data_IF_436127234087
#
_entry.id   IF_436127234087
#
_cell.length_a   1.000
_cell.length_b   1.000
_cell.length_c   1.000
_cell.angle_alpha   90.00
_cell.angle_beta   90.00
_cell.angle_gamma   90.00
#
_symmetry.space_group_name_H-M   'P 1'
#
loop_
_entity.id
_entity.type
_entity.pdbx_description
1 polymer ?
#
# COMPACT_ATOMS: atom_id res chain seq x y z
N UNK A 1 -10.17 17.97 -5.23
CA UNK A 1 -8.97 17.31 -5.72
C UNK A 1 -8.25 18.94 -5.54
N UNK A 2 -8.49 20.10 -6.94
CA UNK A 2 -7.86 21.06 -7.31
C UNK A 2 -7.56 22.61 -5.72
N UNK A 3 -8.39 22.00 -4.66
CA UNK A 3 -8.22 22.98 -3.59
C UNK A 3 -6.88 22.03 -2.77
N UNK A 4 -6.65 20.70 -2.83
CA UNK A 4 -5.79 20.49 -2.06
C UNK A 4 -4.52 20.69 -2.97
N UNK A 5 -4.29 20.40 -3.90
CA UNK A 5 -3.07 20.25 -4.75
C UNK A 5 -2.94 22.22 -4.95
N UNK A 6 -3.74 23.10 -4.69
CA UNK A 6 -3.25 24.46 -4.59
C UNK A 6 -2.86 24.50 -3.49
N UNK A 7 -2.84 23.81 -2.29
CA UNK A 7 -2.51 23.98 -1.05
C UNK A 7 -1.10 23.69 -0.57
N UNK A 8 -1.47 22.07 -1.60
CA UNK A 8 0.24 21.60 -1.12
C UNK A 8 1.20 22.19 -2.30
N UNK A 9 0.71 22.72 -3.01
CA UNK A 9 1.76 23.07 -4.29
C UNK A 9 2.47 22.09 -5.06
N UNK A 10 3.70 22.61 -6.23
CA UNK A 10 3.72 21.68 -7.11
C UNK A 10 5.27 20.62 -6.32
N UNK A 11 5.49 20.94 -5.54
CA UNK A 11 6.44 19.67 -5.04
C UNK A 11 5.98 18.81 -4.17
N UNK A 12 4.33 18.93 -4.16
CA UNK A 12 4.16 17.30 -3.88
C UNK A 12 2.96 16.75 -4.33
N UNK A 13 3.49 15.31 -4.56
CA UNK A 13 2.64 14.51 -5.61
C UNK A 13 1.02 14.41 -4.40
N UNK A 14 0.28 14.00 -5.22
CA UNK A 14 -1.10 13.84 -4.79
C UNK A 14 -1.45 12.86 -5.84
N UNK A 15 -1.90 11.35 -4.71
CA UNK A 15 -3.09 10.47 -4.94
C UNK A 15 -4.11 10.20 -4.56
N UNK A 16 -4.99 9.80 -5.50
CA UNK A 16 -6.40 9.42 -4.39
C UNK A 16 -6.61 8.28 -4.59
N UNK A 17 -7.35 7.44 -2.91
CA UNK A 17 -7.17 6.04 -3.16
C UNK A 17 -8.95 6.11 -2.76
N UNK A 18 -9.49 5.60 -3.79
CA UNK A 18 -11.48 5.01 -3.30
C UNK A 18 -11.54 3.69 -2.58
N UNK A 19 -10.18 2.75 -2.09
CA UNK A 19 -10.56 2.10 -1.31
C UNK A 19 -11.77 1.35 -1.75
N UNK A 20 -11.78 0.62 -2.90
CA UNK A 20 -12.96 -0.77 -3.63
C UNK A 20 -14.37 0.16 -3.31
N UNK A 21 -14.54 1.69 -3.21
CA UNK A 21 -15.76 1.79 -2.68
C UNK A 21 -16.82 2.36 -4.06
N UNK A 22 -16.30 2.30 -5.18
CA UNK A 22 -16.85 2.58 -6.26
C UNK A 22 -17.28 1.31 -7.21
N UNK A 23 -18.59 1.63 -8.02
CA UNK A 23 -18.82 0.60 -8.77
C UNK A 23 -18.58 0.68 -10.49
N UNK A 24 -18.35 0.62 -11.25
CA UNK A 24 -17.28 0.32 -12.51
C UNK A 24 -17.96 1.77 -12.85
N UNK A 25 -19.51 1.91 -13.15
CA UNK A 25 -19.76 3.16 -14.17
C UNK A 25 -19.56 4.19 -13.28
N UNK A 26 -19.45 4.49 -11.83
CA UNK A 26 -18.98 5.61 -11.48
C UNK A 26 -17.58 5.52 -10.55
N UNK A 27 -16.51 4.71 -10.94
CA UNK A 27 -15.34 5.07 -11.34
C UNK A 27 -14.84 5.46 -12.46
N UNK A 28 -15.18 4.82 -13.44
CA UNK A 28 -15.88 5.43 -15.05
C UNK A 28 -15.67 6.49 -15.34
N UNK A 29 -16.56 7.56 -14.39
CA UNK A 29 -17.13 8.51 -14.53
C UNK A 29 -15.82 9.58 -14.13
N UNK A 30 -15.99 9.03 -12.38
CA UNK A 30 -14.55 9.29 -11.14
C UNK A 30 -13.25 9.73 -11.73
N UNK A 31 -12.79 8.69 -12.55
CA UNK A 31 -11.48 8.86 -12.85
C UNK A 31 -11.25 9.17 -14.21
N UNK A 32 -12.09 9.70 -15.03
CA UNK A 32 -12.21 10.36 -16.50
C UNK A 32 -12.18 11.83 -15.68
N UNK A 33 -12.87 12.06 -14.95
CA UNK A 33 -13.24 13.34 -14.38
C UNK A 33 -11.86 14.31 -13.77
N UNK A 34 -11.05 12.74 -13.27
CA UNK A 34 -9.56 13.47 -12.55
C UNK A 34 -8.50 13.25 -13.43
N UNK A 35 -8.66 12.68 -14.48
CA UNK A 35 -7.76 12.43 -15.33
C UNK A 35 -6.33 13.47 -15.38
N UNK A 36 -7.34 14.47 -16.06
CA UNK A 36 -6.49 15.89 -16.61
C UNK A 36 -5.45 16.40 -15.57
N UNK A 37 -5.97 16.19 -14.18
CA UNK A 37 -5.48 16.86 -12.76
C UNK A 37 -4.57 16.34 -12.19
N UNK A 38 -3.48 16.06 -12.88
CA UNK A 38 -2.05 15.43 -12.64
C UNK A 38 -2.04 15.16 -11.49
N UNK A 39 -2.82 13.94 -11.33
CA UNK A 39 -2.63 12.98 -9.57
C UNK A 39 -1.43 11.90 -10.50
N UNK A 40 -0.44 11.40 -9.01
CA UNK A 40 1.07 10.72 -9.53
C UNK A 40 -0.14 9.24 -10.02
N UNK A 41 -1.00 8.93 -9.49
CA UNK A 41 -2.05 7.34 -9.61
C UNK A 41 -3.69 7.76 -9.07
N UNK A 42 -4.41 6.96 -9.46
CA UNK A 42 -5.83 6.61 -8.50
C UNK A 42 -5.47 4.72 -8.03
N UNK A 43 -6.18 4.91 -7.34
CA UNK A 43 -5.89 3.63 -6.70
C UNK A 43 -7.03 3.08 -5.99
N UNK A 44 -7.36 1.86 -6.16
CA UNK A 44 -8.17 0.82 -6.30
C UNK A 44 -10.04 1.63 -6.11
N UNK A 45 -10.34 1.63 -7.24
CA UNK A 45 -11.57 2.24 -7.63
C UNK A 45 -12.43 1.62 -7.70
N UNK A 46 -12.37 -0.05 -7.83
CA UNK A 46 -13.67 -0.79 -7.69
C UNK A 46 -13.07 -2.13 -7.24
N UNK A 47 -14.13 -3.11 -6.41
CA UNK A 47 -13.35 -4.08 -5.67
C UNK A 47 -12.09 -5.03 -6.40
N UNK A 48 -11.60 -5.64 -5.64
CA UNK A 48 -9.69 -6.23 -5.70
C UNK A 48 -10.03 -7.00 -6.89
N UNK A 49 -11.16 -7.86 -6.76
CA UNK A 49 -11.67 -8.99 -7.75
C UNK A 49 -12.27 -8.61 -8.92
N UNK A 50 -12.54 -7.27 -9.23
CA UNK A 50 -13.50 -6.94 -10.41
C UNK A 50 -11.78 -6.52 -11.45
N UNK A 51 -10.82 -7.55 -11.88
CA UNK A 51 -9.64 -6.91 -12.70
C UNK A 51 -9.81 -6.59 -14.29
N UNK A 52 -11.18 -7.39 -14.50
CA UNK A 52 -11.80 -6.46 -16.02
C UNK A 52 -12.23 -5.12 -15.92
N UNK A 53 -12.75 -4.61 -14.71
CA UNK A 53 -12.97 -3.44 -14.77
C UNK A 53 -11.84 -2.19 -14.60
N UNK A 54 -11.20 -2.84 -13.76
CA UNK A 54 -10.15 -2.01 -13.45
C UNK A 54 -9.40 -1.95 -14.62
N UNK A 55 -9.09 -3.44 -15.67
CA UNK A 55 -8.49 -3.04 -17.14
C UNK A 55 -9.28 -2.11 -18.02
N UNK A 56 -10.63 -2.23 -17.88
CA UNK A 56 -11.35 -1.02 -18.73
C UNK A 56 -11.11 0.34 -17.86
N UNK A 57 -10.94 0.72 -16.70
CA UNK A 57 -10.44 1.89 -16.27
C UNK A 57 -9.15 2.31 -16.78
N UNK A 58 -8.48 1.78 -16.48
CA UNK A 58 -6.74 1.59 -17.66
C UNK A 58 -6.89 2.00 -18.26
N UNK A 59 -7.19 1.76 -19.48
CA UNK A 59 -7.54 1.38 -20.76
C UNK A 59 -8.07 3.24 -21.34
N UNK A 60 -8.98 3.59 -19.73
CA UNK A 60 -9.85 4.47 -20.39
C UNK A 60 -9.53 5.98 -19.97
N UNK A 61 -8.30 6.06 -19.20
CA UNK A 61 -7.53 7.14 -18.95
C UNK A 61 -6.15 6.98 -18.47
N UNK A 62 -5.44 8.58 -18.60
CA UNK A 62 -3.85 8.46 -18.98
C UNK A 62 -3.38 8.67 -17.71
N UNK A 63 -4.06 8.86 -16.78
CA UNK A 63 -3.74 8.89 -15.38
C UNK A 63 -3.59 7.47 -14.93
N UNK A 64 -1.96 6.97 -14.09
CA UNK A 64 -1.98 5.52 -13.94
C UNK A 64 -2.96 5.10 -12.91
N UNK A 65 -3.04 3.87 -13.06
CA UNK A 65 -3.80 2.73 -11.98
C UNK A 65 -3.08 2.28 -11.03
N UNK A 66 -3.21 2.07 -9.80
CA UNK A 66 -2.53 1.27 -8.99
C UNK A 66 -3.71 0.50 -8.20
N UNK A 67 -3.19 -0.66 -8.14
CA UNK A 67 -4.01 -1.63 -7.21
C UNK A 67 -2.97 -2.71 -6.35
N UNK A 68 -3.46 -3.30 -5.21
CA UNK A 68 -2.53 -4.53 -5.30
C UNK A 68 -2.74 -5.02 -3.22
N UNK A 69 -2.95 -3.49 -2.87
CA UNK A 69 -2.99 -4.18 -1.30
C UNK A 69 -3.57 -4.97 -0.79
N UNK A 70 -5.20 -5.70 -1.70
CA UNK A 70 -5.59 -6.73 -1.63
C UNK A 70 -4.99 -7.52 -2.22
N UNK A 71 -3.83 -7.87 -2.97
CA UNK A 71 -3.65 -9.37 -3.67
C UNK A 71 -3.38 -10.66 -2.08
N UNK A 72 -4.04 -11.89 -2.53
CA UNK A 72 -3.75 -12.58 -1.27
C UNK A 72 -3.04 -13.52 -1.90
N UNK A 73 -1.79 -13.40 -2.10
CA UNK A 73 -0.94 -14.15 -2.70
C UNK A 73 -0.21 -13.99 -4.14
N UNK A 74 0.65 -14.47 -4.80
CA UNK A 74 1.44 -14.14 -6.07
C UNK A 74 -0.02 -14.63 -7.44
N UNK A 75 -0.72 -15.25 -7.11
CA UNK A 75 -1.68 -15.53 -8.11
C UNK A 75 -2.52 -14.34 -8.47
N UNK A 76 -3.36 -13.87 -7.31
CA UNK A 76 -3.90 -12.85 -7.75
C UNK A 76 -3.07 -11.32 -8.76
N UNK A 77 -2.10 -11.33 -8.13
CA UNK A 77 -0.84 -10.44 -8.54
C UNK A 77 -0.83 -10.87 -10.25
N UNK A 78 -0.70 -12.01 -10.28
CA UNK A 78 -0.46 -12.82 -12.01
C UNK A 78 -1.56 -12.59 -12.73
N UNK A 79 -3.23 -12.56 -11.97
CA UNK A 79 -3.66 -12.35 -12.94
C UNK A 79 -4.37 -11.08 -13.28
N UNK A 80 -3.80 -10.01 -12.22
CA UNK A 80 -4.24 -8.34 -12.41
C UNK A 80 -3.19 -8.32 -13.49
N UNK A 81 -2.16 -8.43 -13.71
CA UNK A 81 -0.92 -8.66 -14.55
C UNK A 81 -1.59 -9.24 -15.74
N UNK A 82 -2.07 -9.87 -15.95
CA UNK A 82 -1.94 -10.58 -16.97
C UNK A 82 -3.67 -10.62 -17.65
N UNK A 83 -4.24 -9.87 -16.77
CA UNK A 83 -5.46 -8.85 -17.35
C UNK A 83 -5.40 -7.47 -17.80
N UNK A 84 -3.86 -7.23 -17.40
CA UNK A 84 -3.52 -5.65 -17.85
C UNK A 84 -4.32 -4.82 -16.85
N UNK A 85 -4.44 -5.07 -15.32
CA UNK A 85 -5.53 -4.22 -14.44
C UNK A 85 -4.91 -3.22 -13.87
N UNK A 86 -3.61 -3.18 -14.11
CA UNK A 86 -2.62 -1.84 -13.56
C UNK A 86 -2.09 -1.39 -13.96
N UNK A 87 -1.58 -0.26 -14.18
CA UNK A 87 0.14 0.41 -14.29
C UNK A 87 0.91 0.03 -13.41
N UNK A 88 0.18 0.15 -12.06
CA UNK A 88 1.72 0.25 -10.95
C UNK A 88 0.95 -0.85 -9.73
N UNK A 89 1.59 -1.38 -9.26
CA UNK A 89 1.43 -2.62 -8.35
C UNK A 89 1.70 -1.89 -6.54
N UNK A 90 0.79 -2.74 -5.89
CA UNK A 90 1.25 -2.41 -4.41
C UNK A 90 0.79 -3.52 -3.68
N UNK A 91 1.69 -4.54 -3.50
CA UNK A 91 1.18 -5.23 -2.73
C UNK A 91 1.53 -5.11 -1.54
N UNK A 92 0.93 -6.20 -0.20
CA UNK A 92 0.81 -6.14 1.01
C UNK A 92 2.06 -6.59 1.16
N UNK A 93 2.73 -7.11 2.18
CA UNK A 93 3.56 -7.78 2.78
C UNK A 93 2.96 -8.60 3.51
N UNK A 94 2.08 -8.36 3.82
CA UNK A 94 1.55 -9.93 5.11
C UNK A 94 0.49 -10.18 3.89
N UNK A 95 0.13 -10.07 2.94
CA UNK A 95 -1.02 -10.80 1.96
C UNK A 95 -0.15 -11.42 1.34
N UNK A 96 1.15 -10.85 0.56
CA UNK A 96 1.51 -11.59 -0.36
C UNK A 96 2.64 -12.76 0.00
N UNK A 97 2.21 -13.40 1.36
CA UNK A 97 2.93 -14.50 2.09
C UNK A 97 4.12 -14.04 2.42
N UNK A 98 4.59 -12.78 2.87
CA UNK A 98 5.50 -12.26 3.84
C UNK A 98 6.68 -12.35 2.92
N UNK A 99 8.01 -12.30 3.30
CA UNK A 99 9.25 -11.98 2.40
C UNK A 99 9.33 -12.98 1.22
N UNK A 100 9.29 -14.39 1.33
CA UNK A 100 9.37 -14.96 0.31
C UNK A 100 8.21 -14.41 -1.12
N UNK A 101 6.96 -14.24 -0.78
CA UNK A 101 5.78 -14.23 -1.49
C UNK A 101 6.44 -12.69 -2.12
N UNK A 102 6.87 -11.85 -0.97
CA UNK A 102 7.62 -10.43 -2.03
C UNK A 102 8.42 -10.52 -2.69
N UNK A 103 9.82 -11.40 -2.81
CA UNK A 103 10.82 -11.49 -3.54
C UNK A 103 9.64 -12.34 -4.74
N UNK A 104 9.01 -13.09 -4.92
CA UNK A 104 8.04 -13.85 -5.94
C UNK A 104 7.49 -12.69 -6.76
N UNK A 105 6.88 -11.67 -6.01
CA UNK A 105 6.03 -10.52 -6.29
C UNK A 105 7.03 -9.63 -7.21
N UNK A 106 8.08 -8.92 -6.62
CA UNK A 106 8.98 -8.33 -6.84
C UNK A 106 9.76 -9.08 -8.07
N UNK A 107 10.02 -10.05 -7.99
CA UNK A 107 10.55 -11.06 -9.86
C UNK A 107 9.61 -10.46 -10.80
N UNK A 108 8.31 -11.12 -10.16
CA UNK A 108 6.98 -10.85 -11.41
C UNK A 108 6.77 -9.31 -11.83
N UNK A 109 6.69 -8.34 -10.72
CA UNK A 109 6.56 -6.69 -11.26
C UNK A 109 7.78 -6.58 -12.16
N UNK A 110 9.56 -7.07 -11.48
CA UNK A 110 10.14 -6.65 -13.28
C UNK A 110 9.94 -7.52 -14.49
N UNK A 111 9.67 -8.80 -13.95
CA UNK A 111 9.39 -9.30 -15.63
C UNK A 111 7.89 -9.00 -16.32
N UNK A 112 7.51 -8.16 -16.04
CA UNK A 112 6.38 -6.91 -16.02
C UNK A 112 7.01 -5.56 -16.52
N UNK A 113 7.39 -5.23 -16.25
CA UNK A 113 8.12 -3.77 -16.37
C UNK A 113 6.96 -2.96 -15.34
N UNK A 114 6.60 -3.48 -14.33
CA UNK A 114 5.88 -2.70 -13.46
C UNK A 114 6.33 -2.30 -12.16
N UNK A 115 6.27 -0.70 -11.84
CA UNK A 115 6.59 -0.13 -10.47
C UNK A 115 5.82 -0.91 -10.02
N UNK A 116 6.89 -1.03 -8.48
CA UNK A 116 6.15 -1.88 -7.39
C UNK A 116 6.22 -0.89 -6.26
N UNK A 117 4.89 -0.47 -5.30
CA UNK A 117 5.49 0.15 -4.06
C UNK A 117 4.72 -0.65 -3.29
N UNK A 118 4.63 -0.33 -2.06
CA UNK A 118 4.24 -1.31 -0.97
C UNK A 118 3.10 -0.68 -0.67
N UNK A 119 2.05 -1.79 0.43
CA UNK A 119 0.99 -1.00 1.20
C UNK A 119 1.42 -2.06 2.15
N UNK A 120 0.74 -0.46 3.13
CA UNK A 120 1.07 -0.48 5.00
C UNK A 120 2.53 -0.95 5.15
N UNK A 121 2.21 -2.05 6.52
CA UNK A 121 3.49 -2.58 6.85
C UNK A 121 5.06 -2.28 6.68
N UNK A 122 5.12 -0.56 7.03
CA UNK A 122 6.23 -0.13 6.71
C UNK A 122 7.23 -0.86 7.63
N UNK A 123 7.46 -1.24 8.41
CA UNK A 123 8.31 -2.62 9.18
C UNK A 123 9.18 -3.29 8.22
N UNK A 124 8.53 -3.97 7.56
CA UNK A 124 8.81 -4.92 6.84
C UNK A 124 9.34 -4.53 5.14
N UNK A 125 8.15 -3.60 4.83
CA UNK A 125 8.20 -3.43 3.29
C UNK A 125 9.98 -2.35 3.30
N UNK A 126 10.20 -1.43 4.16
CA UNK A 126 10.99 -0.84 4.11
C UNK A 126 12.51 -1.52 3.39
N UNK A 127 13.01 -3.24 3.90
CA UNK A 127 13.80 -3.35 4.18
C UNK A 127 13.48 -4.43 2.08
N UNK A 128 12.47 -4.74 2.28
CA UNK A 128 12.13 -5.76 0.87
C UNK A 128 11.86 -4.57 -0.55
N UNK A 129 11.81 -3.61 -0.19
CA UNK A 129 11.70 -2.65 -1.42
C UNK A 129 13.15 -2.24 -1.88
N UNK A 130 13.98 -2.18 -1.02
CA UNK A 130 15.38 -2.01 -1.25
C UNK A 130 15.96 -3.14 -2.19
N UNK A 131 15.78 -4.37 -2.09
CA UNK A 131 15.30 -5.33 -2.54
C UNK A 131 14.50 -5.50 -4.06
N UNK A 132 13.81 -4.70 -3.83
CA UNK A 132 13.30 -4.72 -5.32
C UNK A 132 13.24 -4.18 -6.42
N UNK A 133 13.93 -4.39 -8.08
CA UNK A 133 14.12 -3.63 -9.08
C UNK A 133 13.77 -3.12 -9.51
N UNK A 134 12.34 -2.97 -9.26
CA UNK A 134 11.01 -1.82 -9.54
C UNK A 134 10.37 -0.68 -8.49
N UNK A 135 11.16 -1.02 -7.39
CA UNK A 135 11.11 -0.19 -6.39
C UNK A 135 10.53 0.95 -6.56
N UNK A 136 9.03 1.55 -5.99
CA UNK A 136 8.82 2.92 -6.67
C UNK A 136 8.32 3.33 -5.12
N UNK A 137 7.20 3.50 -4.66
CA UNK A 137 6.84 4.38 -3.58
C UNK A 137 6.93 3.56 -2.16
N UNK A 138 6.68 3.91 -0.75
CA UNK A 138 6.94 3.46 0.43
C UNK A 138 5.85 3.70 1.19
N UNK A 139 4.92 3.07 1.44
CA UNK A 139 3.69 4.04 2.41
C UNK A 139 3.43 3.80 3.81
N UNK A 140 3.29 4.55 3.79
CA UNK A 140 4.05 4.95 6.05
C UNK A 140 2.89 5.04 6.66
N UNK A 141 2.47 3.95 6.75
CA UNK A 141 1.57 4.37 7.65
C UNK A 141 1.36 3.39 9.33
N UNK A 142 1.99 4.52 10.39
CA UNK A 142 2.76 4.35 11.45
C UNK A 142 1.91 3.48 12.13
N UNK A 143 1.23 2.46 11.99
CA UNK A 143 -0.13 1.99 13.52
C UNK A 143 0.37 1.45 14.17
N UNK A 144 1.99 1.02 14.54
CA UNK A 144 2.75 0.55 15.64
C UNK A 144 3.84 0.67 16.40
N UNK A 145 3.65 2.63 15.62
CA UNK A 145 5.02 3.53 16.03
C UNK A 145 5.43 3.33 17.98
N UNK A 146 4.58 3.52 18.31
CA UNK A 146 5.12 3.09 19.56
C UNK A 146 5.64 2.00 20.48
N UNK A 147 4.93 0.65 19.69
CA UNK A 147 5.49 -0.30 19.64
C UNK A 147 6.67 -0.89 19.50
N UNK A 148 7.42 -0.56 18.05
CA UNK A 148 9.03 -0.29 17.54
C UNK A 148 10.17 0.45 17.98
N UNK A 149 10.97 -0.30 18.16
CA UNK A 149 12.47 0.41 17.98
C UNK A 149 13.63 0.02 17.21
N UNK A 150 14.25 0.50 16.36
CA UNK A 150 13.88 2.35 16.59
C UNK A 150 13.08 2.81 16.19
N UNK A 151 13.01 3.77 15.82
CA UNK A 151 11.68 4.71 15.36
C UNK A 151 12.31 4.76 13.96
N UNK A 152 11.02 5.09 13.05
CA UNK A 152 11.28 5.35 11.72
C UNK A 152 11.93 6.41 10.96
N UNK A 153 13.31 6.53 10.32
CA UNK A 153 13.86 7.68 9.97
C UNK A 153 13.15 7.88 8.39
N UNK A 154 12.61 9.13 8.67
CA UNK A 154 12.73 10.21 7.42
C UNK A 154 13.36 10.89 6.85
N UNK A 155 14.19 11.14 5.68
CA UNK A 155 15.28 12.12 5.66
C UNK A 155 15.01 12.92 4.40
N UNK A 156 14.85 14.00 4.05
CA UNK A 156 14.49 14.70 2.45
C UNK A 156 13.11 13.98 1.80
N UNK A 157 12.31 13.33 2.56
CA UNK A 157 11.12 12.94 1.81
C UNK A 157 11.56 11.02 1.57
N UNK A 158 12.73 10.65 1.78
CA UNK A 158 12.66 9.53 1.67
C UNK A 158 13.09 8.08 3.13
N UNK A 159 12.44 7.27 3.26
CA UNK A 159 12.46 6.38 4.46
C UNK A 159 13.63 6.12 4.24
N UNK A 160 14.55 6.02 5.65
CA UNK A 160 16.07 5.30 5.77
C UNK A 160 15.81 3.87 6.25
N UNK A 161 16.35 2.70 5.27
CA UNK A 161 16.07 1.56 6.01
C UNK A 161 16.95 1.51 7.30
N UNK A 162 16.60 0.32 8.41
CA UNK A 162 17.30 -0.10 9.79
C UNK A 162 18.75 -1.18 9.23
N UNK A 163 19.61 -0.85 9.20
CA UNK A 163 21.23 -0.95 9.23
C UNK A 163 21.60 -2.56 10.28
N UNK A 164 20.55 -2.62 10.35
CA UNK A 164 20.24 -4.36 11.15
C UNK A 164 19.75 -5.70 10.55
N UNK A 165 20.98 -6.86 10.58
CA UNK A 165 19.79 -7.86 10.55
C UNK A 165 18.22 -8.18 10.41
N UNK A 166 17.89 -9.36 9.65
CA UNK A 166 16.61 -9.38 9.31
C UNK A 166 15.80 -7.89 8.62
N UNK A 167 14.37 -7.85 9.65
CA UNK A 167 13.89 -6.43 9.48
C UNK A 167 13.88 -4.99 9.70
N UNK A 168 15.37 -5.03 10.68
CA UNK A 168 15.86 -4.28 11.44
C UNK A 168 15.44 -3.58 12.75
N UNK A 169 14.31 -4.43 13.09
CA UNK A 169 13.59 -3.83 14.57
C UNK A 169 12.87 -4.28 15.09
N UNK A 170 13.24 -3.99 16.57
CA UNK A 170 12.85 -4.97 17.93
C UNK A 170 11.51 -4.71 18.26
N UNK A 171 10.68 -5.09 19.58
CA UNK A 171 9.36 -5.29 19.65
C UNK A 171 10.09 -4.36 21.47
N UNK A 172 9.40 -3.29 21.82
CA UNK A 172 9.16 -2.62 22.93
C UNK A 172 8.49 -3.77 23.88
N UNK A 173 9.32 -4.26 24.47
CA UNK A 173 8.37 -5.34 25.58
C UNK A 173 7.58 -4.52 26.82
N UNK A 174 7.87 -3.41 26.82
CA UNK A 174 7.26 -2.53 28.07
C UNK A 174 5.52 -2.19 26.85
N UNK A 175 6.10 -2.13 26.03
CA UNK A 175 4.86 -1.55 25.25
C UNK A 175 4.39 -2.76 24.66
N UNK A 176 4.64 -3.79 24.38
CA UNK A 176 3.92 -5.20 24.21
C UNK A 176 3.02 -5.37 24.99
N UNK A 177 3.92 -5.03 26.31
CA UNK A 177 2.88 -5.79 27.97
C UNK A 177 1.93 -4.71 28.41
N UNK A 178 1.77 -3.81 27.83
CA UNK A 178 1.15 -2.48 28.37
C UNK A 178 -0.43 -3.13 27.63
N UNK A 179 -0.07 -3.23 26.49
CA UNK A 179 -1.45 -3.46 25.31
C UNK A 179 -1.69 -5.24 24.80
N UNK A 180 -1.30 -6.16 25.78
CA UNK A 180 -1.57 -7.61 25.60
C UNK A 180 -2.88 -7.84 26.33
N UNK A 181 -4.32 -7.93 25.46
CA UNK A 181 -4.73 -8.80 25.33
C UNK A 181 -4.72 -10.01 26.32
N UNK A 182 -5.17 -10.20 27.31
CA UNK A 182 -5.34 -11.53 27.98
C UNK A 182 -6.26 -12.22 27.45
N UNK A 183 -5.85 -13.69 26.91
CA UNK A 183 -7.15 -13.98 26.22
C UNK A 183 -8.16 -14.81 27.19
N UNK A 184 -9.26 -14.64 27.18
CA UNK A 184 -10.55 -14.67 27.34
C UNK A 184 -11.97 -14.13 27.18
N UNK A 185 -12.97 -14.22 26.96
CA UNK A 185 -14.10 -13.76 26.62
C UNK A 185 -14.58 -11.75 26.99
N UNK A 186 -14.15 -11.87 27.53
CA UNK A 186 -14.35 -10.54 28.73
C UNK A 186 -13.20 -9.02 28.69
N UNK A 187 -12.09 -9.84 27.85
CA UNK A 187 -10.97 -8.89 27.46
C UNK A 187 -11.36 -7.92 26.05
N UNK A 188 -12.21 -8.12 25.23
CA UNK A 188 -12.70 -7.52 24.34
C UNK A 188 -13.59 -6.15 24.44
N UNK A 189 -13.95 -6.13 25.84
CA UNK A 189 -14.66 -5.21 25.99
C UNK A 189 -14.16 -4.25 26.70
N UNK A 190 -12.99 -4.24 27.67
CA UNK A 190 -12.40 -3.36 28.26
C UNK A 190 -11.53 -2.51 27.35
N UNK A 191 -10.81 -3.03 26.04
CA UNK A 191 -10.32 -1.97 25.78
C UNK A 191 -11.19 -0.57 24.47
N UNK A 192 -12.25 -1.44 24.65
CA UNK A 192 -13.20 -0.31 23.67
C UNK A 192 -13.82 0.92 24.79
N UNK A 193 -13.28 0.94 25.85
CA UNK A 193 -13.93 2.04 27.00
C UNK A 193 -12.87 3.01 27.56
N UNK A 194 -11.67 2.69 26.86
CA UNK A 194 -10.45 3.24 27.36
C UNK A 194 -10.23 4.58 26.02
N UNK A 195 -10.95 4.69 25.02
CA UNK A 195 -10.59 5.16 23.97
C UNK A 195 -12.12 6.50 23.66
N UNK A 196 -12.31 6.28 24.70
CA UNK A 196 -13.25 7.97 24.71
C UNK A 196 -13.00 8.90 25.80
#
# INVERSE_FOLDING_TARGET
MRAAKRALGNATALMIDYNQSLTLPEAMARCKALDDEGLEWIEEPVLADDLQGCARIAEAISTPLQIGGNFNGLSEMRAAITARASDLVMPDAQFIHGVTGWLEASALAHAAGLPMSSHTFVEASAQLLCATPTAHWIEVLDAVGGLRQPPLQIKGGMLMPWDTPGIGLEWREDMVSRYRVLGGKGAVNAAAHRMG
#
